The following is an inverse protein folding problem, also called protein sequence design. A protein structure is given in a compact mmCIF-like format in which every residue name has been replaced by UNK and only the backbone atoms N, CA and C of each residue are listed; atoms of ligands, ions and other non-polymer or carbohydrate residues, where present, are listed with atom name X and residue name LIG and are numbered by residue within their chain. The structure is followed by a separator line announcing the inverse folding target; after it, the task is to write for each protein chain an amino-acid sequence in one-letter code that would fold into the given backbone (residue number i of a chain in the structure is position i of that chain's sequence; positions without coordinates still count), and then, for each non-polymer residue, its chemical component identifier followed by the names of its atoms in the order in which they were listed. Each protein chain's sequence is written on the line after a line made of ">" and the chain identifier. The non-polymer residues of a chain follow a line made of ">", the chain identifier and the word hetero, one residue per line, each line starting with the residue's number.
data_IF_779971287248
#
_entry.id   IF_779971287248
#
_cell.length_a   1.000
_cell.length_b   1.000
_cell.length_c   1.000
_cell.angle_alpha   90.00
_cell.angle_beta   90.00
_cell.angle_gamma   90.00
#
_symmetry.space_group_name_H-M   'P 1'
#
loop_
_entity.id
_entity.type
_entity.pdbx_description
1 polymer ?
#
# COMPACT_ATOMS: atom_id res chain seq x y z
N UNK A 1 -8.47 -8.89 -24.99
CA UNK A 1 -8.08 -7.20 -24.54
C UNK A 1 -6.63 -7.86 -23.83
N UNK A 2 -5.66 -6.87 -24.30
CA UNK A 2 -4.22 -7.00 -23.56
C UNK A 2 -4.62 -6.30 -22.40
N UNK A 3 -4.16 -6.90 -21.21
CA UNK A 3 -3.83 -6.88 -19.88
C UNK A 3 -2.91 -5.72 -19.31
N UNK A 4 -3.49 -4.65 -19.22
CA UNK A 4 -2.15 -3.50 -18.61
C UNK A 4 -1.93 -3.24 -17.30
N UNK A 5 -2.55 -3.95 -16.30
CA UNK A 5 -2.03 -4.31 -15.06
C UNK A 5 -1.91 -5.81 -14.68
N UNK A 6 -1.15 -6.05 -13.97
CA UNK A 6 -0.82 -7.64 -13.41
C UNK A 6 -1.60 -7.17 -11.93
N UNK A 7 -2.63 -7.97 -11.52
CA UNK A 7 -3.50 -7.89 -10.50
C UNK A 7 -3.13 -9.24 -9.87
N UNK A 8 -2.73 -9.44 -8.44
CA UNK A 8 -2.44 -10.72 -7.99
C UNK A 8 -3.44 -11.08 -6.86
N UNK A 9 -3.28 -12.56 -6.04
CA UNK A 9 -4.42 -12.96 -5.06
C UNK A 9 -3.32 -14.26 -4.67
N UNK A 10 -2.15 -14.02 -4.89
CA UNK A 10 -1.44 -15.45 -4.50
C UNK A 10 -0.62 -14.83 -2.85
N UNK A 11 -0.40 -13.87 -2.42
CA UNK A 11 0.04 -13.76 -1.60
C UNK A 11 -0.40 -14.25 -0.29
N UNK A 12 0.40 -15.18 0.52
CA UNK A 12 -0.40 -16.03 1.57
C UNK A 12 -0.69 -15.23 2.87
N UNK A 13 -0.12 -14.15 3.06
CA UNK A 13 -0.57 -13.01 4.07
C UNK A 13 -1.90 -12.19 4.11
N UNK A 14 -2.34 -12.11 2.44
CA UNK A 14 -3.34 -11.74 2.44
C UNK A 14 -4.29 -12.71 2.15
N UNK A 15 -3.82 -13.54 1.88
CA UNK A 15 -4.96 -14.67 1.21
C UNK A 15 -5.32 -14.75 0.09
N UNK A 16 -6.26 -15.77 -0.44
CA UNK A 16 -6.73 -15.97 -2.03
C UNK A 16 -7.50 -14.97 -2.61
N UNK A 17 -8.54 -14.46 -1.59
CA UNK A 17 -10.11 -13.31 -1.79
C UNK A 17 -9.48 -11.93 -1.44
N UNK A 18 -8.01 -11.36 -1.16
CA UNK A 18 -7.65 -9.86 -1.35
C UNK A 18 -6.89 -9.98 -2.47
N UNK A 19 -6.96 -9.13 -3.59
CA UNK A 19 -6.37 -8.68 -4.78
C UNK A 19 -5.18 -7.98 -4.33
N UNK A 20 -4.04 -8.18 -4.77
CA UNK A 20 -2.96 -6.82 -4.91
C UNK A 20 -2.31 -6.45 -6.18
N UNK A 21 -2.19 -5.03 -6.22
CA UNK A 21 -1.44 -4.60 -7.31
C UNK A 21 -0.03 -3.87 -6.53
N UNK A 22 0.99 -4.44 -7.54
CA UNK A 22 2.73 -4.31 -6.63
C UNK A 22 3.46 -3.77 -7.69
N UNK A 23 4.59 -3.07 -7.00
CA UNK A 23 5.48 -2.21 -8.19
C UNK A 23 6.47 -2.99 -7.55
N UNK A 24 8.18 -2.41 -8.22
CA UNK A 24 9.01 -3.29 -7.95
C UNK A 24 9.58 -2.70 -6.55
N UNK A 25 10.10 -3.36 -5.61
CA UNK A 25 10.40 -3.05 -4.61
C UNK A 25 11.93 -2.31 -5.03
N UNK A 26 12.20 -1.05 -3.94
CA UNK A 26 13.59 -0.07 -3.91
C UNK A 26 13.64 0.59 -5.41
N UNK A 27 12.79 0.19 -6.48
CA UNK A 27 12.66 1.54 -7.42
C UNK A 27 11.20 2.46 -7.59
N UNK A 28 10.47 1.86 -6.87
CA UNK A 28 9.31 2.85 -6.42
C UNK A 28 9.37 3.24 -5.01
N UNK A 29 10.31 2.82 -4.15
CA UNK A 29 10.59 3.40 -2.81
C UNK A 29 11.11 4.41 -2.32
N UNK A 30 11.30 5.02 -1.50
CA UNK A 30 12.51 6.01 -0.98
C UNK A 30 13.53 5.42 -0.58
N UNK A 31 14.50 5.77 -1.01
CA UNK A 31 15.87 5.11 -0.59
C UNK A 31 16.31 5.44 0.59
N UNK A 32 16.07 6.45 0.76
CA UNK A 32 16.03 6.77 2.87
C UNK A 32 15.28 5.85 4.12
N UNK A 33 14.06 5.26 3.21
CA UNK A 33 13.19 4.83 4.17
C UNK A 33 13.92 3.57 4.94
N UNK A 34 13.76 3.52 6.18
CA UNK A 34 14.35 2.45 7.23
C UNK A 34 14.63 0.95 6.29
N UNK A 35 12.94 0.73 5.76
CA UNK A 35 13.22 -0.73 5.29
C UNK A 35 13.87 -1.06 4.07
N UNK A 36 14.49 -0.08 3.51
CA UNK A 36 14.68 -0.19 1.80
C UNK A 36 16.06 -1.39 1.75
N UNK A 37 16.86 -1.04 3.32
CA UNK A 37 18.35 -1.93 2.88
C UNK A 37 17.99 -3.32 3.36
N UNK A 38 16.82 -3.03 4.25
CA UNK A 38 16.51 -4.91 4.28
C UNK A 38 14.99 -5.23 4.01
N UNK A 39 14.22 -4.70 2.87
CA UNK A 39 13.15 -5.19 2.40
C UNK A 39 12.93 -6.34 2.06
N UNK A 40 11.81 -6.96 2.95
CA UNK A 40 11.10 -8.38 2.59
C UNK A 40 10.76 -8.72 0.98
N UNK A 41 10.28 -7.21 0.47
CA UNK A 41 10.00 -7.35 -0.77
C UNK A 41 11.42 -7.51 -1.94
N UNK A 42 12.72 -7.78 -1.26
CA UNK A 42 14.25 -8.38 -2.18
C UNK A 42 14.52 -9.29 -1.99
N UNK A 43 13.39 -10.81 -0.93
CA UNK A 43 13.83 -11.65 -0.46
C UNK A 43 13.14 -12.59 -0.87
N UNK A 44 13.30 -14.13 -0.84
CA UNK A 44 12.64 -15.08 -1.20
C UNK A 44 11.32 -15.37 -2.51
N UNK A 45 10.11 -15.63 -2.47
CA UNK A 45 9.66 -15.99 -3.46
C UNK A 45 9.43 -14.46 -4.48
N UNK A 46 9.87 -13.46 -3.54
CA UNK A 46 9.83 -12.18 -4.47
C UNK A 46 10.98 -11.76 -5.86
N UNK A 47 11.98 -12.76 -5.36
CA UNK A 47 13.00 -12.75 -6.46
C UNK A 47 12.41 -13.76 -7.62
N UNK A 48 11.41 -14.87 -7.84
CA UNK A 48 11.37 -15.31 -8.62
C UNK A 48 11.21 -14.19 -10.40
N UNK A 49 11.37 -15.19 -11.28
CA UNK A 49 11.38 -14.26 -12.25
C UNK A 49 10.53 -13.95 -13.07
N UNK A 50 8.89 -14.93 -13.11
CA UNK A 50 7.95 -14.37 -13.27
C UNK A 50 7.20 -13.28 -12.10
N UNK A 51 7.86 -13.47 -10.80
CA UNK A 51 7.15 -12.30 -9.70
C UNK A 51 7.81 -11.13 -10.36
N UNK A 52 9.30 -10.92 -10.42
CA UNK A 52 10.03 -9.88 -10.96
C UNK A 52 9.56 -8.94 -12.11
N UNK A 53 8.95 -10.33 -13.26
CA UNK A 53 8.47 -9.88 -14.67
C UNK A 53 7.42 -8.73 -14.37
N UNK A 54 6.41 -9.58 -13.39
CA UNK A 54 5.05 -9.10 -13.42
C UNK A 54 5.05 -8.16 -12.60
N UNK A 55 6.01 -7.45 -11.79
CA UNK A 55 6.31 -5.80 -10.97
C UNK A 55 7.04 -5.37 -12.18
N UNK A 56 7.61 -5.51 -12.51
CA UNK A 56 8.46 -4.82 -13.87
C UNK A 56 7.36 -4.33 -14.66
N UNK A 57 6.78 -4.80 -15.27
CA UNK A 57 5.72 -4.89 -16.52
C UNK A 57 4.36 -3.65 -15.84
N UNK A 58 3.90 -4.01 -14.44
CA UNK A 58 3.34 -3.17 -13.76
C UNK A 58 3.93 -1.49 -13.89
N UNK A 59 5.11 -1.35 -13.52
CA UNK A 59 5.97 -0.18 -13.70
C UNK A 59 5.52 0.45 -15.44
N UNK A 60 6.15 -0.49 -16.21
CA UNK A 60 6.54 0.19 -17.83
C UNK A 60 4.91 0.17 -17.91
N UNK A 61 3.75 -0.55 -17.98
CA UNK A 61 2.41 -0.12 -17.68
C UNK A 61 2.26 1.00 -17.55
N UNK A 62 2.76 1.24 -16.57
CA UNK A 62 1.76 2.91 -15.88
C UNK A 62 2.71 3.51 -16.42
N UNK A 63 4.32 3.62 -16.73
CA UNK A 63 4.80 4.89 -17.68
C UNK A 63 4.32 5.08 -18.88
N UNK A 64 3.87 3.79 -19.90
CA UNK A 64 3.45 4.06 -21.22
C UNK A 64 2.00 4.17 -21.09
N UNK A 65 1.60 3.99 -20.54
CA UNK A 65 -0.32 4.76 -20.50
C UNK A 65 -1.05 4.61 -19.00
N UNK A 66 -0.69 5.45 -18.12
CA UNK A 66 -1.06 5.65 -17.34
C UNK A 66 -2.61 5.12 -17.02
N UNK A 67 -3.46 5.80 -17.89
CA UNK A 67 -5.05 5.26 -18.35
C UNK A 67 -5.61 4.23 -18.16
N UNK A 68 -4.75 3.87 -19.10
CA UNK A 68 -4.79 2.25 -19.63
C UNK A 68 -4.71 1.12 -18.37
N UNK A 69 -3.38 1.36 -17.85
CA UNK A 69 -3.19 1.16 -16.59
C UNK A 69 -3.93 1.42 -15.30
N UNK A 70 -4.52 2.25 -15.28
CA UNK A 70 -5.31 2.24 -14.07
C UNK A 70 -7.19 1.71 -14.48
N UNK A 71 -7.38 1.96 -15.87
CA UNK A 71 -8.85 1.18 -16.28
C UNK A 71 -8.68 -0.26 -16.08
N UNK A 72 -7.49 -0.82 -16.07
CA UNK A 72 -7.11 -2.27 -16.45
C UNK A 72 -7.42 -2.87 -14.98
N UNK A 73 -6.74 -1.76 -13.90
CA UNK A 73 -6.56 -2.36 -12.47
C UNK A 73 -8.40 -2.06 -12.27
N UNK A 74 -9.01 -0.83 -12.35
CA UNK A 74 -10.46 -0.94 -11.79
C UNK A 74 -11.36 -1.88 -12.37
N UNK A 75 -10.69 -2.51 -13.59
CA UNK A 75 -12.34 -3.84 -14.60
C UNK A 75 -11.28 -5.19 -13.49
N UNK A 76 -10.58 -5.29 -13.45
CA UNK A 76 -9.95 -6.73 -12.75
C UNK A 76 -10.34 -6.36 -11.16
N UNK A 77 -10.56 -5.26 -10.42
CA UNK A 77 -10.67 -5.59 -8.82
C UNK A 77 -12.59 -4.93 -8.49
N UNK A 78 -13.19 -4.78 -9.95
CA UNK A 78 -14.52 -4.27 -9.32
C UNK A 78 -15.21 -5.25 -9.22
N UNK A 79 -15.53 -6.38 -8.85
CA UNK A 79 -16.17 -7.45 -8.30
C UNK A 79 -15.23 -7.86 -6.82
N UNK A 80 -14.05 -7.32 -6.22
CA UNK A 80 -13.56 -7.31 -5.28
C UNK A 80 -14.04 -6.92 -3.94
N UNK A 81 -14.03 -7.89 -2.85
CA UNK A 81 -14.46 -6.90 -1.65
C UNK A 81 -13.35 -6.06 -1.14
N UNK A 82 -12.09 -6.85 -1.16
CA UNK A 82 -10.71 -5.99 -0.43
C UNK A 82 -9.59 -5.84 -1.21
N UNK A 83 -8.62 -4.95 -1.74
CA UNK A 83 -7.91 -4.91 -2.75
C UNK A 83 -6.78 -4.02 -1.74
N UNK A 84 -5.60 -4.65 -1.65
CA UNK A 84 -4.36 -3.88 -1.25
C UNK A 84 -3.38 -3.15 -2.69
N UNK A 85 -3.09 -2.42 -2.42
CA UNK A 85 -2.20 -1.47 -2.98
C UNK A 85 -0.77 -2.10 -2.26
N UNK A 86 0.07 -2.06 -3.01
CA UNK A 86 1.69 -2.49 -2.57
C UNK A 86 2.43 -3.05 -1.47
N UNK A 87 1.83 -4.50 -1.93
CA UNK A 87 2.81 -5.54 -0.88
C UNK A 87 4.02 -5.48 -1.57
N UNK A 88 4.03 -5.12 -2.01
CA UNK A 88 5.63 -4.12 -3.14
C UNK A 88 6.43 -3.42 -3.83
N UNK A 89 6.68 -2.73 -3.34
CA UNK A 89 7.07 -0.98 -3.95
C UNK A 89 6.03 -0.53 -2.72
N UNK A 90 6.31 1.32 -3.51
CA UNK A 90 5.37 2.27 -2.93
C UNK A 90 4.97 2.78 -4.34
N UNK A 91 3.92 3.65 -3.82
CA UNK A 91 3.25 5.07 -4.42
C UNK A 91 4.53 5.98 -5.41
N UNK A 92 4.54 5.90 -6.96
CA UNK A 92 5.42 6.15 -8.04
C UNK A 92 5.23 6.97 -7.66
N UNK A 93 4.26 8.56 -7.74
CA UNK A 93 4.69 9.82 -7.77
C UNK A 93 2.74 9.92 -7.98
N UNK A 94 2.79 11.89 -7.46
CA UNK A 94 1.70 12.67 -6.97
C UNK A 94 0.58 11.47 -8.49
N UNK A 95 0.37 11.43 -9.52
CA UNK A 95 -0.35 11.27 -10.65
C UNK A 95 -0.72 9.68 -10.80
N UNK A 96 -0.01 9.30 -10.30
CA UNK A 96 -0.46 7.79 -9.71
C UNK A 96 -1.07 7.64 -8.26
N UNK A 97 -0.88 8.45 -7.21
CA UNK A 97 -1.89 8.33 -6.24
C UNK A 97 -3.16 9.04 -6.91
N UNK A 98 -3.47 10.16 -7.45
CA UNK A 98 -4.67 10.22 -8.15
C UNK A 98 -5.51 9.21 -9.48
N UNK A 99 -4.44 8.42 -9.47
CA UNK A 99 -4.69 7.46 -10.50
C UNK A 99 -5.52 6.01 -9.56
N UNK A 100 -4.75 5.86 -8.21
CA UNK A 100 -5.46 4.95 -6.98
C UNK A 100 -6.55 5.87 -6.38
N UNK A 101 -7.21 7.06 -6.53
CA UNK A 101 -8.16 7.66 -6.00
C UNK A 101 -9.17 7.86 -6.98
N UNK A 102 -8.99 7.73 -8.42
CA UNK A 102 -9.80 7.18 -9.20
C UNK A 102 -10.50 5.92 -9.60
N UNK A 103 -9.56 5.04 -9.58
CA UNK A 103 -10.30 3.12 -9.01
C UNK A 103 -11.08 3.17 -8.16
N UNK A 104 -10.69 3.58 -7.12
CA UNK A 104 -11.46 3.68 -5.67
C UNK A 104 -12.85 4.37 -5.69
N UNK A 105 -13.21 5.68 -6.50
CA UNK A 105 -14.27 6.26 -7.02
C UNK A 105 -15.09 5.78 -8.12
N UNK A 106 -14.69 4.99 -9.16
CA UNK A 106 -15.24 3.88 -10.01
C UNK A 106 -15.79 2.87 -9.15
N UNK A 107 -14.88 1.73 -8.45
CA UNK A 107 -15.33 0.92 -7.62
C UNK A 107 -15.95 1.19 -6.19
N UNK A 108 -16.90 1.26 -6.14
CA UNK A 108 -17.99 1.91 -4.76
C UNK A 108 -17.56 1.10 -3.81
N UNK A 109 -17.85 -0.19 -4.21
CA UNK A 109 -18.08 -1.22 -3.23
C UNK A 109 -16.77 -1.96 -2.77
N UNK A 110 -15.34 -2.04 -3.73
CA UNK A 110 -13.96 -1.95 -3.15
C UNK A 110 -13.85 -1.50 -2.07
N UNK A 111 -13.22 -1.85 -1.37
CA UNK A 111 -12.33 -1.11 -0.08
C UNK A 111 -10.62 -1.49 -0.62
N UNK A 112 -10.43 -0.62 -0.62
CA UNK A 112 -8.85 -0.55 -1.20
C UNK A 112 -8.00 0.09 0.24
N UNK A 113 -6.53 -0.49 -0.01
CA UNK A 113 -5.94 -0.25 1.47
C UNK A 113 -4.56 -0.01 0.61
N UNK A 114 -3.94 0.90 1.90
CA UNK A 114 -2.51 1.13 0.85
C UNK A 114 -1.37 1.88 2.05
N UNK A 115 -0.38 0.61 2.25
CA UNK A 115 0.33 1.36 3.09
C UNK A 115 1.88 1.87 2.63
N UNK A 116 2.14 3.42 3.11
CA UNK A 116 2.84 3.92 2.09
C UNK A 116 3.90 4.61 2.72
N UNK A 117 5.39 5.14 2.96
CA UNK A 117 6.08 6.43 3.37
C UNK A 117 6.51 7.34 2.23
N UNK A 118 5.67 7.41 1.41
CA UNK A 118 5.54 8.58 0.44
C UNK A 118 4.53 9.68 0.89
N UNK A 119 5.00 10.31 2.73
CA UNK A 119 4.02 10.76 3.20
C UNK A 119 3.57 11.87 2.53
N UNK A 120 4.77 12.96 1.85
CA UNK A 120 4.97 14.48 1.13
C UNK A 120 3.56 14.24 -0.07
N UNK A 121 3.56 12.70 -1.09
CA UNK A 121 2.85 12.84 -2.19
C UNK A 121 1.31 13.03 -1.96
N UNK A 122 1.26 12.22 -0.05
CA UNK A 122 -0.35 12.18 0.69
C UNK A 122 -0.91 13.41 1.02
N UNK A 123 0.09 14.32 1.64
CA UNK A 123 0.09 15.81 2.63
C UNK A 123 -0.49 16.74 1.03
N UNK A 124 0.77 16.34 0.07
CA UNK A 124 0.49 17.88 -1.22
C UNK A 124 -0.97 17.27 -2.09
N UNK A 125 -1.41 16.30 -1.77
CA UNK A 125 -2.65 16.42 -2.40
C UNK A 125 -3.80 16.26 -1.92
N UNK A 126 -3.88 16.23 -0.18
CA UNK A 126 -4.49 17.33 0.70
C UNK A 126 -4.22 18.56 0.99
N UNK A 127 -3.19 18.86 1.11
CA UNK A 127 -2.92 20.48 0.98
C UNK A 127 -3.76 20.98 -0.30
N UNK A 128 -3.49 20.03 -1.74
CA UNK A 128 -4.19 21.04 -2.88
C UNK A 128 -6.18 21.52 -2.72
N UNK A 129 -6.41 20.67 -1.38
CA UNK A 129 -8.27 20.14 -1.20
C UNK A 129 -8.61 19.23 -1.95
N UNK A 130 -8.08 18.65 -2.36
CA UNK A 130 -8.93 17.22 -2.70
C UNK A 130 -9.11 16.17 -1.41
N UNK A 131 -9.81 15.31 -2.30
CA UNK A 131 -10.09 14.27 -0.72
C UNK A 131 -9.58 13.05 -1.44
N UNK A 132 -9.34 12.24 -0.24
CA UNK A 132 -9.07 10.67 -0.45
C UNK A 132 -10.41 9.77 -0.71
N UNK A 133 -11.18 9.35 -1.34
CA UNK A 133 -12.01 8.34 -1.46
C UNK A 133 -12.44 7.79 -0.07
N UNK A 134 -13.95 7.58 0.42
CA UNK A 134 -14.05 6.67 1.63
C UNK A 134 -13.63 5.55 1.73
N UNK A 135 -13.56 4.34 0.50
CA UNK A 135 -13.45 3.28 0.28
C UNK A 135 -11.52 3.18 -0.11
N UNK A 136 -11.29 4.31 0.51
CA UNK A 136 -9.42 4.20 0.06
C UNK A 136 -8.57 4.89 1.62
N UNK A 137 -8.51 3.53 2.16
CA UNK A 137 -7.83 3.78 3.46
C UNK A 137 -6.14 3.80 2.87
N UNK A 138 -5.76 5.05 3.54
CA UNK A 138 -4.46 5.43 3.77
C UNK A 138 -3.53 5.42 4.69
N UNK A 139 -2.46 4.16 4.79
CA UNK A 139 -1.65 4.12 5.87
C UNK A 139 -0.73 4.76 5.96
N UNK A 140 -0.17 5.33 6.98
CA UNK A 140 1.67 5.66 6.95
C UNK A 140 2.12 5.20 7.89
N UNK A 141 3.32 4.79 6.94
CA UNK A 141 4.45 3.76 8.09
C UNK A 141 5.15 4.54 8.65
N UNK A 142 5.23 4.66 9.77
CA UNK A 142 6.14 5.03 11.10
C UNK A 142 7.42 3.95 11.26
N UNK A 143 8.73 4.68 11.43
CA UNK A 143 9.70 3.62 12.20
C UNK A 143 10.18 4.57 13.21
N UNK A 144 11.20 3.89 13.96
CA UNK A 144 11.96 3.99 14.92
C UNK A 144 12.85 5.06 14.69
N UNK A 145 12.59 6.11 15.28
CA UNK A 145 13.40 7.50 14.40
C UNK A 145 12.99 7.89 13.11
N UNK A 146 12.03 7.75 12.62
CA UNK A 146 11.34 7.83 11.44
C UNK A 146 9.89 7.67 10.80
N UNK A 147 9.20 8.90 11.70
CA UNK A 147 8.38 9.64 12.12
C UNK A 147 7.53 9.96 10.68
N UNK A 148 6.10 9.61 10.24
CA UNK A 148 5.51 10.77 9.23
C UNK A 148 5.16 12.12 9.87
N UNK A 149 5.82 12.89 9.25
CA UNK A 149 4.25 14.27 9.05
C UNK A 149 3.62 13.57 9.04
N UNK A 150 2.37 14.30 9.58
CA UNK A 150 0.65 13.32 9.49
C UNK A 150 -0.48 14.95 10.25
N UNK A 151 -0.10 15.58 9.20
CA UNK A 151 -1.20 16.67 9.60
C UNK A 151 -2.46 16.64 9.75
N UNK A 152 -2.90 15.77 8.92
CA UNK A 152 -4.53 15.14 8.57
C UNK A 152 -4.50 14.22 9.30
N UNK A 153 -4.26 13.35 10.13
CA UNK A 153 -4.44 12.31 11.14
C UNK A 153 -4.92 11.23 10.71
N UNK A 154 -3.94 10.98 9.48
CA UNK A 154 -4.31 9.69 8.62
C UNK A 154 -4.11 8.39 10.09
N UNK A 155 -4.08 7.17 9.19
CA UNK A 155 -3.79 5.87 10.15
C UNK A 155 -2.30 5.58 10.06
N UNK A 156 -2.06 4.84 11.01
CA UNK A 156 -0.55 5.43 11.11
C UNK A 156 -0.27 3.87 11.60
N UNK A 157 0.86 3.24 11.34
CA UNK A 157 1.36 2.15 11.40
C UNK A 157 2.55 1.80 11.87
N UNK A 158 2.88 1.32 12.77
CA UNK A 158 4.40 0.86 13.99
C UNK A 158 4.93 -0.34 13.36
N UNK A 159 5.90 -0.32 13.79
CA UNK A 159 6.72 -1.51 13.90
C UNK A 159 7.10 -1.86 14.65
N UNK A 160 7.18 -2.97 15.21
CA UNK A 160 7.25 -3.26 17.03
C UNK A 160 8.30 -3.86 16.81
N UNK A 161 9.70 -4.13 17.72
CA UNK A 161 10.69 -5.17 17.49
C UNK A 161 11.85 -4.37 18.95
N UNK A 162 12.77 -5.38 19.09
CA UNK A 162 13.62 -5.30 20.06
C UNK A 162 14.67 -3.97 20.02
N UNK A 163 14.75 -3.51 18.66
CA UNK A 163 15.74 -2.59 18.05
C UNK A 163 14.99 -1.18 17.56
N UNK A 164 13.57 -1.36 18.40
CA UNK A 164 12.68 0.26 18.20
C UNK A 164 12.20 0.58 19.26
N UNK A 165 12.15 1.56 19.06
CA UNK A 165 10.88 2.29 20.52
C UNK A 165 9.96 2.58 20.09
N UNK A 166 9.53 1.33 21.28
CA UNK A 166 8.16 0.75 21.28
C UNK A 166 7.24 1.74 21.83
N UNK A 167 7.53 2.14 22.68
CA UNK A 167 7.27 3.05 23.69
C UNK A 167 6.28 4.45 22.79
N UNK A 168 6.89 4.83 21.67
CA UNK A 168 6.35 5.69 20.38
C UNK A 168 4.64 4.80 19.94
N UNK A 169 4.54 3.67 20.04
CA UNK A 169 3.15 3.04 19.48
C UNK A 169 1.89 3.15 20.62
N UNK A 170 1.25 4.20 20.50
CA UNK A 170 0.14 4.29 20.86
C UNK A 170 -0.39 2.86 21.63
N UNK A 171 -1.18 3.86 23.20
CA UNK A 171 -1.24 1.87 23.85
C UNK A 171 -3.11 1.60 23.28
N UNK A 172 -3.54 2.12 22.61
CA UNK A 172 -4.75 2.09 21.74
C UNK A 172 -4.20 1.16 20.38
N UNK A 173 -3.26 1.07 19.83
CA UNK A 173 -2.76 0.25 18.58
C UNK A 173 -3.18 -0.83 18.28
N UNK A 174 -3.88 -1.15 17.59
CA UNK A 174 -3.96 -2.80 17.10
C UNK A 174 -2.68 -3.19 16.87
N UNK A 175 -2.81 -4.94 17.26
CA UNK A 175 -1.82 -5.60 17.46
C UNK A 175 -2.51 -6.61 15.40
N UNK A 176 -1.25 -6.19 15.29
CA UNK A 176 -1.40 -7.15 13.79
C UNK A 176 -1.91 -8.64 13.62
N UNK A 177 -2.87 -8.80 13.46
CA UNK A 177 -2.55 -10.65 13.68
C UNK A 177 -2.39 -11.38 12.60
N UNK A 178 -1.77 -11.05 11.41
CA UNK A 178 -0.92 -11.46 10.72
C UNK A 178 -1.58 -12.33 9.36
N UNK A 179 -3.30 -12.26 9.63
CA UNK A 179 -3.54 -12.92 8.77
C UNK A 179 -4.79 -11.79 8.07
N UNK A 180 -4.65 -11.11 7.02
CA UNK A 180 -5.52 -10.37 6.32
C UNK A 180 -7.11 -10.26 6.24
N UNK A 181 -6.93 -11.71 5.59
CA UNK A 181 -8.20 -12.39 4.92
C UNK A 181 -9.24 -12.67 5.86
N UNK A 182 -8.84 -12.92 7.59
CA UNK A 182 -9.53 -13.32 8.40
C UNK A 182 -9.73 -11.83 9.34
N UNK A 183 -8.42 -10.63 9.21
CA UNK A 183 -8.56 -9.81 10.01
C UNK A 183 -9.63 -8.32 9.70
N UNK A 184 -8.93 -8.31 8.42
CA UNK A 184 -9.72 -6.97 7.59
C UNK A 184 -9.31 -5.84 8.44
N UNK A 185 -8.99 -5.73 9.19
CA UNK A 185 -9.08 -4.32 10.28
C UNK A 185 -8.67 -3.34 9.76
N UNK A 186 -7.43 -3.25 8.64
CA UNK A 186 -6.31 -2.20 8.37
C UNK A 186 -7.23 -1.11 7.16
N UNK A 187 -8.47 -2.09 6.35
CA UNK A 187 -9.45 -1.38 5.31
C UNK A 187 -10.37 -0.44 6.23
N UNK A 188 -10.36 -0.83 7.36
CA UNK A 188 -11.61 -0.15 8.76
C UNK A 188 -11.43 1.14 9.32
N UNK A 189 -9.40 1.17 9.13
CA UNK A 189 -9.08 2.18 9.99
C UNK A 189 -9.42 3.64 9.69
N UNK A 190 -9.83 4.34 10.49
CA UNK A 190 -10.15 5.70 11.05
C UNK A 190 -9.18 6.84 11.44
N UNK A 191 -9.25 8.10 11.03
CA UNK A 191 -8.39 8.94 11.44
C UNK A 191 -7.82 8.66 13.00
N UNK A 192 -6.92 8.95 13.15
CA UNK A 192 -6.20 8.63 14.53
C UNK A 192 -5.86 7.39 15.04
N UNK A 193 -6.29 6.20 14.15
CA UNK A 193 -6.23 5.10 14.75
C UNK A 193 -4.71 4.46 14.09
N UNK A 194 -4.35 3.44 14.80
CA UNK A 194 -3.25 3.11 14.79
C UNK A 194 -2.75 0.77 14.75
N UNK A 195 -2.52 0.60 14.11
CA UNK A 195 -1.79 -0.36 13.97
C UNK A 195 -0.26 -1.14 14.04
N UNK A 196 0.08 -2.01 14.70
CA UNK A 196 1.40 -2.26 14.92
C UNK A 196 1.50 -3.85 14.43
N UNK A 197 2.96 -3.87 13.88
CA UNK A 197 3.20 -5.55 13.52
C UNK A 197 4.74 -5.51 13.74
N UNK A 198 4.58 -6.99 14.22
CA UNK A 198 6.37 -7.07 15.01
C UNK A 198 7.19 -7.21 13.22
N UNK A 199 8.67 -6.61 13.59
CA UNK A 199 9.36 -6.67 12.06
C UNK A 199 9.80 -8.05 11.87
N UNK A 200 9.45 -8.66 10.26
CA UNK A 200 10.14 -9.64 9.63
C UNK A 200 11.35 -9.55 9.25
#
# INVERSE_FOLDING_TARGET
>A
MKQYANVSNTNSKLGAQILSINMPAGITCRPDAPCYKGCYAKHGHWLYSNVQKSLQENLEHYKENPKLFFDSVATQTALSRFVRWHSSGDIVNPEYFEGMCRVARKNKETHYLCFTKKYEIVNSYLDSGKKIPKNLTIVLSAWSGWLPENPYHLPTTYVYGKDFKNELIPKDSIPCAGHCDKCQACWQLKKGMSVWFVKH
#
